data_IF_655222281470
#
_entry.id   IF_655222281470
#
_cell.length_a   1.000
_cell.length_b   1.000
_cell.length_c   1.000
_cell.angle_alpha   90.00
_cell.angle_beta   90.00
_cell.angle_gamma   90.00
#
_symmetry.space_group_name_H-M   'P 1'
#
loop_
_entity.id
_entity.type
_entity.pdbx_description
1 polymer ?
#
# COMPACT_ATOMS: atom_id res chain seq x y z
N UNK A 1 4.87 8.74 -16.64
CA UNK A 1 3.65 8.20 -16.70
C UNK A 1 3.19 9.25 -18.00
N UNK A 2 1.95 9.15 -18.55
CA UNK A 2 1.65 10.27 -19.84
C UNK A 2 0.85 11.04 -19.21
N UNK A 3 -0.11 10.51 -18.46
CA UNK A 3 -1.30 11.50 -17.44
C UNK A 3 -0.48 12.36 -16.63
N UNK A 4 -1.15 13.44 -16.79
CA UNK A 4 -0.84 14.53 -15.45
C UNK A 4 -1.24 14.14 -13.96
N UNK A 5 -2.98 13.31 -13.86
CA UNK A 5 -2.75 12.49 -12.43
C UNK A 5 -2.21 11.85 -12.27
N UNK A 6 -2.17 10.70 -12.94
CA UNK A 6 -1.00 9.73 -12.74
C UNK A 6 0.48 10.39 -12.18
N UNK A 7 0.77 10.99 -13.14
CA UNK A 7 2.56 11.66 -12.23
C UNK A 7 2.51 11.98 -11.10
N UNK A 8 1.19 12.93 -10.59
CA UNK A 8 1.21 13.41 -8.89
C UNK A 8 1.05 12.35 -8.37
N UNK A 9 -0.03 11.05 -8.81
CA UNK A 9 0.56 10.25 -7.80
C UNK A 9 1.33 9.65 -7.54
N UNK A 10 2.16 9.13 -8.87
CA UNK A 10 3.40 8.16 -8.69
C UNK A 10 4.16 9.17 -8.37
N UNK A 11 4.68 10.36 -8.03
CA UNK A 11 5.66 10.91 -7.46
C UNK A 11 5.20 11.44 -6.26
N UNK A 12 3.86 11.15 -5.46
CA UNK A 12 3.36 11.47 -4.35
C UNK A 12 4.16 9.68 -3.71
N UNK A 13 3.32 8.82 -4.02
CA UNK A 13 3.91 7.57 -4.17
C UNK A 13 5.50 6.99 -4.27
N UNK A 14 6.00 7.63 -4.88
CA UNK A 14 7.58 7.00 -5.51
C UNK A 14 8.96 7.65 -4.33
N UNK A 15 8.01 9.51 -4.86
CA UNK A 15 9.37 10.20 -3.94
C UNK A 15 8.72 10.91 -2.50
N UNK A 16 7.82 10.41 -2.14
CA UNK A 16 7.27 11.07 -1.20
C UNK A 16 7.07 10.33 -0.24
N UNK A 17 6.01 8.99 -0.30
CA UNK A 17 5.78 8.35 0.75
C UNK A 17 6.88 6.73 0.77
N UNK A 18 7.70 6.85 -0.21
CA UNK A 18 8.24 5.06 -0.30
C UNK A 18 9.85 5.64 -0.32
N UNK A 19 9.69 6.54 -0.31
CA UNK A 19 11.47 7.74 -0.10
C UNK A 19 12.98 6.91 0.35
N UNK A 20 11.95 6.81 1.85
CA UNK A 20 13.17 5.99 2.81
C UNK A 20 12.58 4.37 3.16
N UNK A 21 11.92 4.10 2.61
CA UNK A 21 11.83 2.90 2.90
C UNK A 21 11.90 1.78 2.03
N UNK A 22 13.20 1.20 2.17
CA UNK A 22 13.86 0.29 1.43
C UNK A 22 13.67 -1.29 2.09
N UNK A 23 12.72 -2.14 1.41
CA UNK A 23 12.65 -3.16 1.79
C UNK A 23 13.30 -4.34 1.81
N UNK A 24 14.28 -4.08 0.93
CA UNK A 24 15.36 -4.92 0.78
C UNK A 24 16.43 -4.92 1.73
N UNK A 25 17.09 -3.88 1.73
CA UNK A 25 17.70 -3.52 3.48
C UNK A 25 17.14 -3.72 5.02
N UNK A 26 15.57 -4.01 4.91
CA UNK A 26 14.75 -3.99 6.10
C UNK A 26 14.50 -5.29 6.17
N UNK A 27 14.57 -5.95 5.29
CA UNK A 27 14.47 -7.29 5.97
C UNK A 27 15.83 -8.19 5.32
N UNK A 28 17.12 -7.79 4.91
CA UNK A 28 17.98 -8.58 3.88
C UNK A 28 17.62 -9.38 2.40
N UNK A 29 16.09 -9.21 1.80
CA UNK A 29 16.02 -9.86 1.13
C UNK A 29 16.27 -9.12 -0.21
N UNK A 30 16.19 -10.15 -1.23
CA UNK A 30 16.82 -9.80 -2.60
C UNK A 30 15.63 -9.17 -3.67
N UNK A 31 14.17 -10.19 -3.43
CA UNK A 31 13.27 -10.05 -3.50
C UNK A 31 11.82 -10.22 -2.49
N UNK A 32 10.69 -9.23 -2.92
CA UNK A 32 9.56 -9.64 -2.22
C UNK A 32 8.55 -9.51 -3.25
N UNK A 33 7.20 -9.65 -2.51
CA UNK A 33 5.60 -9.55 -3.41
C UNK A 33 5.42 -8.13 -2.91
N UNK A 34 4.61 -7.39 -4.06
CA UNK A 34 3.95 -6.19 -3.71
C UNK A 34 2.92 -6.17 -4.52
N UNK A 35 2.01 -5.55 -4.17
CA UNK A 35 0.83 -5.42 -5.37
C UNK A 35 0.23 -4.33 -5.96
N UNK A 36 0.01 -3.41 -6.85
CA UNK A 36 -1.26 -2.52 -7.46
C UNK A 36 -2.26 -2.44 -7.00
N UNK A 37 -2.77 -2.26 -5.90
CA UNK A 37 -4.63 -2.60 -5.90
C UNK A 37 -5.08 -3.59 -5.13
N UNK A 38 -6.26 -3.20 -4.45
CA UNK A 38 -6.64 -4.58 -3.92
C UNK A 38 -8.55 -4.05 -3.79
N UNK A 39 -9.47 -4.77 -4.33
CA UNK A 39 -10.86 -3.84 -4.98
C UNK A 39 -11.52 -5.85 -4.41
N UNK A 40 -12.64 -5.27 -3.65
CA UNK A 40 -13.64 -6.53 -2.95
C UNK A 40 -14.83 -5.30 -4.05
N UNK A 41 -15.80 -6.28 -5.14
CA UNK A 41 -17.08 -5.72 -5.19
C UNK A 41 -17.94 -5.41 -3.89
N UNK A 42 -18.71 -4.52 -3.97
CA UNK A 42 -20.25 -4.28 -3.14
C UNK A 42 -20.85 -5.18 -2.55
N UNK A 43 -21.21 -5.95 -3.15
CA UNK A 43 -22.08 -7.13 -2.84
C UNK A 43 -21.24 -7.83 -1.71
N UNK A 44 -19.68 -8.13 -2.37
CA UNK A 44 -19.46 -8.98 -1.48
C UNK A 44 -18.20 -8.52 -0.13
N UNK A 45 -18.67 -6.99 0.40
CA UNK A 45 -17.66 -6.51 1.20
C UNK A 45 -18.82 -6.70 2.76
N UNK A 46 -17.78 -6.62 3.78
CA UNK A 46 -18.40 -7.63 5.19
C UNK A 46 -18.08 -9.28 4.98
N UNK A 47 -17.36 -10.19 4.78
CA UNK A 47 -17.07 -11.15 4.35
C UNK A 47 -15.71 -11.27 4.59
N UNK A 48 -14.40 -10.55 5.01
CA UNK A 48 -13.45 -10.15 5.20
C UNK A 48 -12.68 -10.70 4.02
N UNK A 49 -13.56 -10.57 2.39
CA UNK A 49 -12.23 -11.10 1.36
C UNK A 49 -11.00 -10.49 1.64
N UNK A 50 -10.86 -9.28 1.77
CA UNK A 50 -9.57 -8.46 1.57
C UNK A 50 -8.74 -9.17 2.79
N UNK A 51 -9.04 -9.52 3.44
CA UNK A 51 -8.12 -10.32 4.81
C UNK A 51 -7.64 -11.31 4.35
N UNK A 52 -8.64 -12.24 4.22
CA UNK A 52 -8.47 -13.50 3.56
C UNK A 52 -7.14 -13.31 2.14
N UNK A 53 -7.69 -12.61 1.13
CA UNK A 53 -6.68 -12.29 0.02
C UNK A 53 -5.10 -11.72 0.38
N UNK A 54 -4.72 -10.86 1.62
CA UNK A 54 -3.42 -10.49 2.16
C UNK A 54 -2.86 -11.72 3.09
N UNK A 55 -3.83 -12.68 3.41
CA UNK A 55 -3.78 -13.70 4.36
C UNK A 55 -2.87 -14.67 3.54
N UNK A 56 -3.90 -15.08 1.95
CA UNK A 56 -3.15 -16.29 1.16
C UNK A 56 -2.14 -15.45 0.73
N UNK A 57 -1.26 -14.01 0.75
CA UNK A 57 -0.09 -13.89 -0.06
C UNK A 57 1.19 -14.36 1.52
N UNK A 58 1.30 -14.81 2.30
CA UNK A 58 2.09 -15.55 3.13
C UNK A 58 2.36 -16.77 2.85
N UNK A 59 1.19 -18.14 2.48
CA UNK A 59 1.67 -19.23 1.91
C UNK A 59 2.04 -19.20 0.73
N UNK A 60 1.51 -18.40 -0.29
CA UNK A 60 1.73 -17.98 -1.89
C UNK A 60 3.39 -17.34 -1.94
N UNK A 61 3.84 -16.95 -1.11
CA UNK A 61 5.00 -16.20 -0.87
C UNK A 61 5.89 -17.05 -0.25
N UNK A 62 5.69 -18.09 0.53
CA UNK A 62 6.35 -19.30 0.82
C UNK A 62 6.74 -20.00 -0.68
N UNK A 63 5.88 -20.52 -0.73
CA UNK A 63 5.46 -21.47 -2.11
C UNK A 63 6.33 -20.96 -2.91
N UNK A 64 6.69 -19.35 -3.21
CA UNK A 64 7.42 -19.24 -4.59
C UNK A 64 8.92 -18.76 -3.73
N UNK A 65 9.06 -19.23 -2.56
CA UNK A 65 10.74 -18.85 -1.97
C UNK A 65 10.80 -17.36 -1.45
N UNK A 66 9.73 -16.42 -1.43
CA UNK A 66 9.81 -15.07 -1.17
C UNK A 66 9.58 -15.35 0.50
N UNK A 67 10.26 -14.18 1.29
CA UNK A 67 10.00 -14.24 2.48
C UNK A 67 9.32 -12.72 3.05
N UNK A 68 9.02 -11.75 2.70
CA UNK A 68 8.70 -10.50 2.42
C UNK A 68 7.68 -10.35 1.39
N UNK A 69 7.07 -9.53 1.93
CA UNK A 69 5.74 -8.77 1.36
C UNK A 69 5.43 -7.38 2.00
N UNK A 70 5.38 -6.70 0.82
CA UNK A 70 5.03 -4.99 1.27
C UNK A 70 4.43 -4.30 0.50
N UNK A 71 3.15 -4.01 0.37
CA UNK A 71 2.29 -3.07 0.19
C UNK A 71 1.96 -1.53 0.65
N UNK A 72 1.23 -0.61 -0.19
CA UNK A 72 0.99 0.65 0.59
C UNK A 72 -0.10 0.70 0.59
N UNK A 73 -0.66 1.56 1.57
CA UNK A 73 -2.37 1.54 1.48
C UNK A 73 -2.94 2.67 1.48
N UNK A 74 -3.77 2.89 0.43
CA UNK A 74 -4.45 4.24 0.96
C UNK A 74 -5.56 4.51 1.22
N UNK A 75 -6.49 3.48 1.34
CA UNK A 75 -7.96 3.65 1.95
C UNK A 75 -7.45 3.22 3.11
N UNK A 76 -8.33 3.23 4.10
CA UNK A 76 -8.71 3.44 5.89
C UNK A 76 -8.93 1.73 5.77
N UNK A 77 -9.95 1.34 5.23
CA UNK A 77 -10.40 0.08 5.25
C UNK A 77 -9.46 -1.60 4.96
N UNK A 78 -8.14 -1.44 3.89
CA UNK A 78 -7.67 -1.91 3.34
C UNK A 78 -5.84 -2.35 4.33
N UNK A 79 -5.61 -0.79 5.25
CA UNK A 79 -5.08 -0.26 6.13
C UNK A 79 -5.38 -1.34 7.37
N UNK A 80 -7.28 -1.16 7.89
CA UNK A 80 -7.48 -2.10 8.94
C UNK A 80 -6.91 -3.40 8.34
N UNK A 81 -7.40 -4.22 7.09
CA UNK A 81 -7.46 -5.62 6.69
C UNK A 81 -5.93 -6.11 6.56
N UNK A 82 -4.87 -4.89 6.47
CA UNK A 82 -3.62 -5.55 6.56
C UNK A 82 -3.19 -5.83 8.01
N UNK A 83 -3.24 -4.75 8.64
CA UNK A 83 -3.44 -5.30 10.19
C UNK A 83 -3.51 -6.23 10.82
N UNK A 84 -4.63 -6.66 10.59
CA UNK A 84 -5.72 -8.05 10.88
C UNK A 84 -5.16 -9.11 10.38
N UNK A 85 -4.40 -9.64 8.75
CA UNK A 85 -3.69 -10.67 8.12
C UNK A 85 -2.09 -10.41 9.28
N UNK A 86 -1.91 -9.21 9.50
CA UNK A 86 -0.05 -9.52 10.53
C UNK A 86 0.82 -8.48 9.99
N UNK A 87 0.45 -8.01 9.11
CA UNK A 87 1.26 -6.98 8.36
C UNK A 87 1.78 -5.81 9.52
N UNK A 88 2.53 -5.21 9.27
CA UNK A 88 3.28 -4.44 9.95
C UNK A 88 3.60 -3.19 9.53
N UNK A 89 3.33 -1.72 9.98
CA UNK A 89 3.58 -0.45 9.40
C UNK A 89 4.92 0.04 9.75
N UNK A 90 5.29 0.31 8.22
CA UNK A 90 6.77 1.02 7.99
C UNK A 90 6.56 2.29 8.03
N UNK A 91 5.58 3.10 7.47
CA UNK A 91 5.84 4.53 7.22
C UNK A 91 4.37 4.45 7.19
N UNK A 92 4.13 5.91 7.75
CA UNK A 92 2.92 6.38 7.61
C UNK A 92 2.56 8.01 7.15
N UNK A 93 1.94 7.98 6.60
CA UNK A 93 1.57 9.69 5.85
C UNK A 93 0.57 10.43 6.37
N UNK A 94 0.24 11.34 6.46
CA UNK A 94 -1.09 12.08 6.57
C UNK A 94 -1.43 13.04 4.61
N UNK A 95 -2.23 13.14 4.09
CA UNK A 95 -2.38 13.64 3.02
C UNK A 95 -2.52 15.37 2.97
N UNK A 96 -2.91 15.57 4.22
CA UNK A 96 -2.42 17.24 4.43
C UNK A 96 -0.96 18.00 4.67
N UNK A 97 -0.08 16.81 4.68
CA UNK A 97 1.10 16.88 4.91
C UNK A 97 1.59 16.86 3.27
N UNK A 98 1.06 16.44 2.07
CA UNK A 98 1.58 16.40 0.72
C UNK A 98 1.24 17.42 0.15
N UNK A 99 1.45 18.84 0.14
CA UNK A 99 1.65 20.27 -0.64
C UNK A 99 2.26 20.35 -1.96
N UNK A 100 1.42 20.51 -3.55
CA UNK A 100 2.28 20.96 -3.85
C UNK A 100 2.02 22.64 -4.51
N UNK A 101 3.31 22.95 -4.48
CA UNK A 101 3.06 24.85 -4.48
C UNK A 101 1.99 25.44 -3.74
N UNK A 102 2.51 25.40 -2.19
CA UNK A 102 1.64 24.85 -1.31
C UNK A 102 0.35 25.18 -1.17
N UNK A 103 0.13 24.26 -1.78
CA UNK A 103 -1.61 23.18 -1.78
C UNK A 103 -1.56 22.07 -1.50
N UNK A 104 -2.24 21.36 -0.55
CA UNK A 104 -2.87 20.09 -0.25
C UNK A 104 -3.15 19.49 -1.35
N UNK A 105 -2.60 18.65 -1.74
CA UNK A 105 -2.72 18.19 -3.07
C UNK A 105 -4.30 17.21 -3.44
N UNK A 106 -4.45 16.48 -2.04
CA UNK A 106 -5.32 15.26 -2.28
C UNK A 106 -6.55 15.90 -1.23
N UNK A 107 -6.59 17.03 -1.12
CA UNK A 107 -7.69 18.40 -0.47
C UNK A 107 -9.42 17.47 -0.36
N UNK A 108 -9.33 16.41 -1.53
CA UNK A 108 -11.09 16.24 -1.92
C UNK A 108 -11.10 15.01 -1.44
N UNK A 109 -9.92 14.45 -0.59
CA UNK A 109 -10.48 13.11 -0.08
C UNK A 109 -10.61 13.05 1.45
N UNK A 110 -11.72 12.30 1.63
CA UNK A 110 -12.87 12.43 2.92
C UNK A 110 -12.43 11.03 3.48
N UNK A 111 -11.89 10.95 4.81
CA UNK A 111 -11.62 9.91 5.86
C UNK A 111 -12.74 8.87 5.11
#
# INVERSE_FOLDING_TARGET
FKGEASRIIMEFLLNYVLKDVNIFELYAVDKYMSAFGLLVLREFRGQDISLHLLKARFPLGKALGLTATMTFFSPTAAQVAAEKAGMRVHKQVEYEDYKVNGKVVFSQLKE
#
